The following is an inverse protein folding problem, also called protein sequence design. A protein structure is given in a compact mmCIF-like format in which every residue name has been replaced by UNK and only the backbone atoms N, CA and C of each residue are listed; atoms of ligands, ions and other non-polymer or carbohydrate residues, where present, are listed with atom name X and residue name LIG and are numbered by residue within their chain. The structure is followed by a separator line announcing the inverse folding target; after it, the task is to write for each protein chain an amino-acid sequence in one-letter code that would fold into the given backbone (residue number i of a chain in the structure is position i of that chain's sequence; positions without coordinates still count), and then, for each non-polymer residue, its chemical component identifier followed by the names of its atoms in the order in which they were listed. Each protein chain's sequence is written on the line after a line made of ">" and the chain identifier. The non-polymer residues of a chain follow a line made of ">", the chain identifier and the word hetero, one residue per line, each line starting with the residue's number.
data_IF_529714386177
#
_entry.id   IF_529714386177
#
_cell.length_a   1.000
_cell.length_b   1.000
_cell.length_c   1.000
_cell.angle_alpha   90.00
_cell.angle_beta   90.00
_cell.angle_gamma   90.00
#
_symmetry.space_group_name_H-M   'P 1'
#
loop_
_entity.id
_entity.type
_entity.pdbx_description
1 polymer ?
#
# COMPACT_ATOMS: atom_id res chain seq x y z
N UNK A 1 -9.42 6.85 11.19
CA UNK A 1 -9.16 6.31 9.57
C UNK A 1 -8.12 5.47 9.49
N UNK A 2 -8.17 4.62 8.64
CA UNK A 2 -7.68 3.47 8.08
C UNK A 2 -7.56 3.53 6.11
N UNK A 3 -6.12 3.54 6.35
CA UNK A 3 -6.08 3.83 4.75
C UNK A 3 -5.62 3.02 4.08
N UNK A 4 -6.35 1.69 3.25
CA UNK A 4 -5.86 0.62 2.49
C UNK A 4 -5.87 0.88 1.37
N UNK A 5 -4.47 0.21 0.88
CA UNK A 5 -4.44 0.02 -0.46
C UNK A 5 -5.12 -1.20 -1.19
N UNK A 6 -6.13 -0.99 -2.43
CA UNK A 6 -6.57 -1.52 -3.10
C UNK A 6 -6.43 -1.70 -4.65
N UNK A 7 -5.96 -3.00 -4.95
CA UNK A 7 -5.46 -2.85 -6.26
C UNK A 7 -7.04 -2.64 -7.43
N UNK A 8 -6.63 -2.32 -9.09
CA UNK A 8 -7.79 -1.81 -9.64
C UNK A 8 -8.63 -3.28 -9.74
N UNK A 9 -9.67 -2.68 -10.64
CA UNK A 9 -11.09 -3.76 -10.30
C UNK A 9 -10.88 -5.07 -11.09
N UNK A 10 -9.71 -5.02 -12.10
CA UNK A 10 -8.79 -6.43 -12.40
C UNK A 10 -8.45 -7.24 -11.90
N UNK A 11 -8.25 -7.12 -10.36
CA UNK A 11 -7.76 -8.30 -9.55
C UNK A 11 -8.87 -8.12 -8.70
N UNK A 12 -10.17 -8.85 -9.43
CA UNK A 12 -11.41 -9.30 -8.55
C UNK A 12 -10.98 -10.28 -7.03
N UNK A 13 -10.15 -11.06 -6.99
CA UNK A 13 -10.00 -11.69 -6.23
C UNK A 13 -9.08 -11.49 -5.04
N UNK A 14 -8.22 -10.91 -5.37
CA UNK A 14 -7.39 -9.72 -4.18
C UNK A 14 -8.50 -8.65 -3.77
N UNK A 15 -9.31 -8.13 -4.02
CA UNK A 15 -10.11 -6.99 -3.85
C UNK A 15 -11.52 -7.50 -3.21
N UNK A 16 -11.66 -9.05 -3.21
CA UNK A 16 -12.40 -9.47 -2.10
C UNK A 16 -11.88 -10.12 -1.29
N UNK A 17 -10.85 -10.46 -1.36
CA UNK A 17 -9.60 -10.76 -0.08
C UNK A 17 -9.87 -9.87 1.06
N UNK A 18 -9.26 -8.48 0.65
CA UNK A 18 -8.94 -7.03 0.86
C UNK A 18 -10.38 -7.25 1.96
N UNK A 19 -11.65 -6.72 1.06
CA UNK A 19 -12.49 -6.04 1.62
C UNK A 19 -13.24 -7.20 2.67
N UNK A 20 -13.10 -8.51 2.60
CA UNK A 20 -13.23 -9.36 4.14
C UNK A 20 -12.56 -9.37 4.83
N UNK A 21 -10.92 -9.14 4.89
CA UNK A 21 -10.35 -9.25 5.93
C UNK A 21 -10.41 -7.41 6.90
N UNK A 22 -10.63 -6.98 6.01
CA UNK A 22 -11.17 -5.04 6.54
C UNK A 22 -12.36 -5.45 7.18
N UNK A 23 -13.49 -6.17 6.67
CA UNK A 23 -14.77 -6.16 7.47
C UNK A 23 -14.14 -7.29 8.63
N UNK A 24 -13.12 -8.18 9.24
CA UNK A 24 -12.49 -8.69 10.41
C UNK A 24 -11.81 -7.79 11.36
N UNK A 25 -11.58 -6.68 10.69
CA UNK A 25 -10.71 -6.02 11.57
C UNK A 25 -11.57 -5.06 12.75
N UNK A 26 -12.52 -5.26 12.89
CA UNK A 26 -13.40 -4.25 13.43
C UNK A 26 -13.13 -2.67 13.55
N UNK A 27 -12.93 -2.05 12.46
CA UNK A 27 -12.26 -0.86 12.65
C UNK A 27 -13.50 0.37 12.82
N UNK A 28 -13.61 0.83 13.76
CA UNK A 28 -14.85 1.84 13.89
C UNK A 28 -14.71 3.14 13.09
N UNK A 29 -13.66 3.72 13.08
CA UNK A 29 -13.23 4.76 11.95
C UNK A 29 -13.52 4.83 10.50
N UNK A 30 -13.18 5.95 9.47
CA UNK A 30 -13.61 5.78 8.44
C UNK A 30 -12.40 5.10 7.60
N UNK A 31 -12.80 4.27 6.81
CA UNK A 31 -12.00 3.53 5.68
C UNK A 31 -11.75 3.80 4.57
N UNK A 32 -10.44 4.71 4.23
CA UNK A 32 -10.35 4.69 3.08
C UNK A 32 -9.62 4.10 2.07
N UNK A 33 -10.20 3.61 0.73
CA UNK A 33 -9.63 2.86 -0.19
C UNK A 33 -8.68 3.55 -1.34
N UNK A 34 -7.67 3.09 -1.44
CA UNK A 34 -6.32 3.78 -1.93
C UNK A 34 -6.04 2.99 -3.49
N UNK A 35 -5.90 3.58 -4.39
CA UNK A 35 -5.33 2.54 -5.93
C UNK A 35 -3.81 2.27 -5.51
N UNK A 36 -3.50 0.99 -4.90
CA UNK A 36 -2.16 0.17 -4.76
C UNK A 36 -1.47 -0.15 -6.11
N UNK A 37 -1.91 0.40 -7.48
CA UNK A 37 -1.01 -0.56 -8.49
C UNK A 37 0.38 0.32 -8.49
N UNK A 38 1.18 -0.42 -8.52
CA UNK A 38 2.69 -0.15 -8.90
C UNK A 38 3.18 0.07 -7.78
N UNK A 39 2.68 0.32 -6.36
CA UNK A 39 3.36 0.85 -4.72
C UNK A 39 4.44 -0.22 -4.39
N UNK A 40 4.56 -0.98 -5.10
CA UNK A 40 5.63 -2.52 -5.04
C UNK A 40 6.74 -1.77 -5.60
N UNK A 41 6.45 -1.81 -6.96
CA UNK A 41 7.36 -1.00 -8.20
C UNK A 41 8.08 0.34 -7.51
N UNK A 42 7.55 1.02 -6.91
CA UNK A 42 7.93 2.36 -6.51
C UNK A 42 8.85 2.53 -5.50
N UNK A 43 7.76 1.55 -4.50
CA UNK A 43 9.37 1.23 -2.92
C UNK A 43 10.35 0.23 -3.28
N UNK A 44 10.18 -0.58 -4.48
CA UNK A 44 11.40 -1.43 -4.99
C UNK A 44 12.20 -0.31 -5.62
N UNK A 45 12.22 0.85 -6.56
CA UNK A 45 12.80 2.14 -6.79
C UNK A 45 13.56 2.61 -6.02
N UNK A 46 12.43 2.99 -4.81
CA UNK A 46 13.16 3.94 -3.69
C UNK A 46 14.18 2.75 -2.64
N UNK A 47 14.58 1.83 -3.11
CA UNK A 47 15.36 0.77 -3.11
C UNK A 47 16.94 0.91 -3.85
N UNK A 48 16.70 1.31 -5.09
CA UNK A 48 17.78 0.77 -5.66
C UNK A 48 19.34 1.43 -5.32
N UNK A 49 19.38 2.87 -4.35
CA UNK A 49 21.01 3.21 -3.58
C UNK A 49 21.30 1.54 -3.04
N UNK A 50 20.52 0.53 -2.42
CA UNK A 50 20.97 -0.28 -2.26
C UNK A 50 21.67 -1.38 -3.12
N UNK A 51 22.84 -1.99 -2.78
CA UNK A 51 23.07 -3.01 -3.29
C UNK A 51 22.66 -4.43 -3.59
N UNK A 52 22.39 -4.98 -4.31
CA UNK A 52 21.59 -6.59 -4.70
C UNK A 52 21.08 -7.26 -3.48
N UNK A 53 22.26 -7.33 -2.64
CA UNK A 53 22.44 -8.35 -1.33
C UNK A 53 21.06 -7.38 -0.21
N UNK A 54 20.70 -6.44 0.05
CA UNK A 54 20.39 -5.36 0.74
C UNK A 54 18.91 -5.19 0.08
N UNK A 55 18.59 -5.13 -1.43
CA UNK A 55 17.41 -5.35 -2.22
C UNK A 55 16.67 -6.74 -1.65
N UNK A 56 17.32 -7.51 -1.80
CA UNK A 56 16.29 -8.80 -1.00
C UNK A 56 16.83 -9.03 -0.22
N UNK A 57 17.41 -8.22 1.26
CA UNK A 57 16.65 -8.86 2.79
C UNK A 57 15.86 -7.35 3.19
N UNK A 58 15.83 -6.22 2.16
CA UNK A 58 14.72 -5.54 2.43
C UNK A 58 13.35 -6.28 2.00
N UNK A 59 12.98 -6.90 1.18
CA UNK A 59 11.94 -7.89 0.85
C UNK A 59 11.48 -8.97 1.85
N UNK A 60 13.03 -9.09 2.40
CA UNK A 60 12.50 -10.67 3.31
C UNK A 60 12.07 -10.43 4.69
N UNK A 61 12.65 -8.75 4.93
CA UNK A 61 12.49 -8.41 6.38
C UNK A 61 11.45 -7.45 6.60
N UNK A 62 10.31 -7.17 5.59
CA UNK A 62 8.85 -6.62 5.30
C UNK A 62 8.96 -5.14 4.87
N UNK A 63 10.64 -4.36 5.17
CA UNK A 63 10.73 -2.99 4.60
C UNK A 63 9.65 -2.84 3.56
N UNK A 64 10.14 -3.55 2.32
CA UNK A 64 9.16 -3.50 1.04
C UNK A 64 7.88 -2.99 0.88
N UNK A 65 7.06 -3.93 2.35
CA UNK A 65 5.40 -3.65 2.40
C UNK A 65 5.39 -2.28 3.17
N UNK A 66 6.20 -2.05 4.08
CA UNK A 66 6.18 -0.79 4.76
C UNK A 66 6.47 0.35 4.14
N UNK A 67 7.32 0.52 3.41
CA UNK A 67 7.48 1.59 2.22
C UNK A 67 6.46 1.67 0.92
N UNK A 68 5.50 0.58 1.07
CA UNK A 68 4.23 0.57 0.07
C UNK A 68 3.40 0.92 0.73
N UNK A 69 2.91 0.54 1.86
CA UNK A 69 2.17 1.59 2.68
C UNK A 69 2.24 3.05 3.32
N UNK A 70 3.32 3.22 3.04
CA UNK A 70 3.49 4.93 3.16
C UNK A 70 3.48 5.37 1.88
N UNK A 71 3.77 4.52 0.70
CA UNK A 71 3.47 5.50 -0.75
C UNK A 71 2.08 5.28 -0.70
N UNK A 72 0.98 4.47 -0.43
CA UNK A 72 -0.13 4.49 -0.75
C UNK A 72 -1.05 5.69 0.21
N UNK A 73 -0.26 5.79 1.43
CA UNK A 73 -0.60 6.92 2.70
C UNK A 73 -0.42 8.23 2.14
N UNK A 74 0.83 8.57 1.37
CA UNK A 74 1.43 10.02 0.70
C UNK A 74 0.30 10.20 -0.65
N UNK A 75 -0.04 9.06 -1.28
CA UNK A 75 -1.00 9.26 -2.43
C UNK A 75 -2.51 9.79 -1.94
N UNK A 76 -2.62 9.27 0.06
CA UNK A 76 -3.97 9.63 -0.08
C UNK A 76 -3.98 10.93 0.50
N UNK A 77 -2.83 11.30 1.34
CA UNK A 77 -2.56 12.82 1.82
C UNK A 77 -2.41 14.08 0.52
N UNK A 78 -1.59 13.20 -0.51
CA UNK A 78 -2.21 14.30 -1.85
C UNK A 78 -2.93 14.78 -2.73
N UNK A 79 -4.33 13.83 -2.37
CA UNK A 79 -5.86 13.82 -2.95
C UNK A 79 -6.57 14.70 -1.92
N UNK A 80 -6.35 14.43 -0.75
CA UNK A 80 -7.20 15.57 0.47
C UNK A 80 -6.27 16.88 0.28
N UNK A 81 -4.96 16.90 -0.15
CA UNK A 81 -4.28 18.51 0.38
C UNK A 81 -4.57 18.92 -1.30
N UNK A 82 -5.05 18.04 -2.13
CA UNK A 82 -5.42 18.74 -3.78
C UNK A 82 -7.08 19.02 -3.49
N UNK A 83 -7.95 19.29 -2.62
CA UNK A 83 -8.73 19.19 -2.25
C UNK A 83 -9.46 20.45 -1.53
N UNK A 84 -8.02 20.74 -0.62
CA UNK A 84 -8.48 22.17 0.13
C UNK A 84 -8.14 23.26 -0.62
#
# INVERSE_FOLDING_TARGET
>A
MLVVGKPNENYADTNIRIEHFIKLVDFKGEIVFINEDSSSIEACENLEYLGRKNKRLAIKDGRLDSLSACGILERYCQQVLKKG
#
